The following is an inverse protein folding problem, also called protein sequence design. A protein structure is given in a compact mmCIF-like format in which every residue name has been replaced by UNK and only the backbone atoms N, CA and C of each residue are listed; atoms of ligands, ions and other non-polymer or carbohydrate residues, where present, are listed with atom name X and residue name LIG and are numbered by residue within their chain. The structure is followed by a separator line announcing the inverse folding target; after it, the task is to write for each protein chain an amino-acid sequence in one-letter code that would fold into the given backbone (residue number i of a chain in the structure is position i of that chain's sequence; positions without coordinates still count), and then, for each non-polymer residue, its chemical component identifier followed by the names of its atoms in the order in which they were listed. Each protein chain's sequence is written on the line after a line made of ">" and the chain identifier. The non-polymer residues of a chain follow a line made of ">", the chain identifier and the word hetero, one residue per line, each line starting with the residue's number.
data_IF_898969429215
#
_entry.id   IF_898969429215
#
_cell.length_a   1.000
_cell.length_b   1.000
_cell.length_c   1.000
_cell.angle_alpha   90.00
_cell.angle_beta   90.00
_cell.angle_gamma   90.00
#
_symmetry.space_group_name_H-M   'P 1'
#
loop_
_entity.id
_entity.type
_entity.pdbx_description
1 polymer ?
#
# COMPACT_ATOMS: atom_id res chain seq x y z
N UNK A 1 14.54 -11.93 -3.19
CA UNK A 1 15.17 -11.59 -4.29
C UNK A 1 15.36 -9.89 -4.15
N UNK A 2 16.31 -9.29 -5.02
CA UNK A 2 16.92 -7.83 -4.91
C UNK A 2 15.50 -7.19 -5.90
N UNK A 3 14.97 -6.20 -6.02
CA UNK A 3 14.30 -5.96 -6.76
C UNK A 3 15.17 -5.29 -8.00
N UNK A 4 16.65 -5.07 -8.28
CA UNK A 4 17.33 -4.32 -9.22
C UNK A 4 17.63 -5.93 -10.15
N UNK A 5 17.72 -7.01 -9.59
CA UNK A 5 18.29 -7.68 -9.97
C UNK A 5 17.17 -8.72 -11.29
N UNK A 6 17.92 -9.00 -12.69
CA UNK A 6 17.06 -9.40 -13.49
C UNK A 6 16.61 -11.33 -12.76
N UNK A 7 15.08 -11.45 -12.46
CA UNK A 7 15.07 -12.68 -12.69
C UNK A 7 13.94 -13.09 -13.10
N UNK A 8 14.09 -14.52 -13.28
CA UNK A 8 12.69 -14.76 -14.00
C UNK A 8 11.81 -15.76 -12.63
N UNK A 9 10.89 -14.85 -12.88
CA UNK A 9 9.53 -15.26 -12.31
C UNK A 9 7.90 -16.35 -12.45
N UNK A 10 8.44 -16.37 -13.74
CA UNK A 10 7.23 -17.43 -14.42
C UNK A 10 6.59 -18.63 -14.03
N UNK A 11 7.95 -19.27 -13.45
CA UNK A 11 7.74 -20.51 -12.79
C UNK A 11 7.46 -20.72 -11.05
N UNK A 12 7.56 -19.38 -10.48
CA UNK A 12 7.55 -19.24 -9.05
C UNK A 12 6.07 -19.16 -8.81
N UNK A 13 5.42 -19.62 -7.91
CA UNK A 13 3.97 -19.60 -7.39
C UNK A 13 4.02 -18.90 -6.22
N UNK A 14 4.93 -18.30 -5.89
CA UNK A 14 5.34 -17.56 -4.58
C UNK A 14 6.93 -17.25 -4.46
N UNK A 15 7.13 -15.70 -4.91
CA UNK A 15 8.40 -15.22 -4.61
C UNK A 15 8.06 -13.91 -3.24
N UNK A 16 9.43 -14.27 -2.11
CA UNK A 16 9.68 -13.78 -0.96
C UNK A 16 10.81 -12.49 -1.42
N UNK A 17 10.80 -11.54 -1.51
CA UNK A 17 11.46 -10.22 -1.72
C UNK A 17 11.51 -9.51 -0.43
N UNK A 18 12.76 -8.79 -0.29
CA UNK A 18 13.44 -8.06 0.64
C UNK A 18 13.60 -6.89 0.27
N UNK A 19 13.41 -5.50 1.35
CA UNK A 19 13.48 -4.24 0.94
C UNK A 19 15.37 -4.04 0.04
N UNK A 20 15.09 -2.97 -0.90
CA UNK A 20 15.97 -2.75 -1.99
C UNK A 20 17.46 -2.21 -0.98
N UNK A 21 17.06 -0.80 -0.95
CA UNK A 21 18.20 0.05 -0.62
C UNK A 21 18.13 0.88 0.38
N UNK A 22 18.69 1.54 1.66
CA UNK A 22 18.42 2.66 2.60
C UNK A 22 17.65 3.99 1.61
N UNK A 23 16.93 4.63 2.77
CA UNK A 23 16.11 5.28 2.31
C UNK A 23 15.14 5.16 1.24
N UNK A 24 15.11 3.95 1.00
CA UNK A 24 13.58 3.29 -0.05
C UNK A 24 12.81 2.37 1.12
N UNK A 25 11.83 3.04 1.09
CA UNK A 25 10.43 2.52 1.50
C UNK A 25 9.94 0.63 1.03
N UNK A 26 9.61 -0.14 1.90
CA UNK A 26 8.97 -1.38 1.64
C UNK A 26 7.65 -0.85 0.36
N UNK A 27 7.16 0.04 0.78
CA UNK A 27 5.74 0.45 0.10
C UNK A 27 6.53 1.01 -1.47
N UNK A 28 7.13 1.39 -1.32
CA UNK A 28 7.96 1.88 -3.06
C UNK A 28 8.31 0.87 -3.69
N UNK A 29 9.08 -0.10 -3.14
CA UNK A 29 9.58 -1.34 -3.50
C UNK A 29 8.46 -2.03 -4.08
N UNK A 30 7.43 -2.34 -3.20
CA UNK A 30 6.31 -3.17 -3.72
C UNK A 30 5.55 -2.51 -5.15
N UNK A 31 5.53 -1.12 -5.26
CA UNK A 31 4.76 -0.18 -6.26
C UNK A 31 5.24 -0.50 -7.55
N UNK A 32 7.42 -0.86 -7.32
CA UNK A 32 8.47 -0.88 -8.59
C UNK A 32 8.46 -2.12 -8.69
N UNK A 33 7.64 -3.45 -7.92
CA UNK A 33 8.12 -4.84 -8.22
C UNK A 33 6.74 -4.92 -9.45
N UNK A 34 5.47 -4.43 -8.51
CA UNK A 34 4.10 -4.56 -9.70
C UNK A 34 4.43 -4.07 -10.23
N UNK A 35 5.40 -2.84 -11.02
CA UNK A 35 5.34 -2.58 -12.33
C UNK A 35 6.46 -2.96 -13.14
N UNK A 36 6.97 -3.83 -12.60
CA UNK A 36 8.24 -4.37 -13.38
C UNK A 36 7.11 -5.61 -13.72
N UNK A 37 6.63 -6.39 -12.79
CA UNK A 37 5.96 -7.73 -13.30
C UNK A 37 4.28 -7.40 -13.65
N UNK A 38 4.02 -5.61 -14.35
CA UNK A 38 2.74 -5.87 -14.35
C UNK A 38 1.19 -6.19 -13.51
N UNK A 39 1.93 -6.24 -12.03
CA UNK A 39 0.80 -6.40 -11.35
C UNK A 39 -0.43 -5.05 -11.11
N UNK A 40 -1.41 -5.55 -10.51
CA UNK A 40 -2.57 -4.01 -10.71
C UNK A 40 -2.88 -3.91 -9.17
N UNK A 41 -2.61 -4.66 -8.39
CA UNK A 41 -3.11 -4.62 -7.00
C UNK A 41 -1.76 -4.98 -6.10
N UNK A 42 -1.81 -4.03 -4.77
CA UNK A 42 -0.89 -4.48 -3.70
C UNK A 42 -2.13 -4.13 -2.42
N UNK A 43 -1.32 -4.93 -1.49
CA UNK A 43 -2.01 -5.04 -0.33
C UNK A 43 -1.11 -4.67 0.43
N UNK A 44 -1.41 -4.05 1.46
CA UNK A 44 -0.35 -3.29 2.45
C UNK A 44 -0.97 -3.69 4.01
N UNK A 45 0.08 -4.40 4.58
CA UNK A 45 -0.27 -5.15 6.18
C UNK A 45 -0.03 -4.09 6.72
N UNK A 46 -0.73 -3.21 7.65
CA UNK A 46 -0.32 -2.27 8.22
C UNK A 46 -0.82 -2.45 9.78
N UNK A 47 -0.47 -2.01 10.91
CA UNK A 47 -1.05 -1.87 11.99
C UNK A 47 -2.21 -1.39 12.26
N UNK A 48 -2.88 -0.64 11.18
CA UNK A 48 -4.28 0.26 11.16
C UNK A 48 -4.89 -0.85 10.13
N UNK A 49 -6.74 -0.57 11.20
CA UNK A 49 -7.66 -1.38 10.16
C UNK A 49 -7.95 -0.71 8.59
N UNK A 50 -8.32 0.81 9.12
CA UNK A 50 -8.66 1.42 7.96
C UNK A 50 -7.43 2.89 8.11
N UNK A 51 -7.72 3.51 6.82
CA UNK A 51 -7.23 4.78 6.45
C UNK A 51 -8.28 5.49 7.09
N UNK A 52 -7.83 6.62 8.04
CA UNK A 52 -8.85 7.89 8.20
C UNK A 52 -8.58 8.93 7.77
N UNK A 53 -9.57 10.03 7.38
CA UNK A 53 -9.85 11.36 7.30
C UNK A 53 -9.01 12.57 7.62
N UNK A 54 -8.26 12.38 9.24
CA UNK A 54 -7.48 13.04 10.16
C UNK A 54 -7.11 11.65 10.98
N UNK A 55 -6.18 11.99 11.82
CA UNK A 55 -5.65 11.46 12.90
C UNK A 55 -6.87 10.66 14.23
N UNK A 56 -6.98 10.08 14.41
CA UNK A 56 -8.54 9.43 15.33
C UNK A 56 -7.89 9.74 16.64
N UNK A 57 -6.47 9.43 17.27
CA UNK A 57 -6.04 10.07 18.30
C UNK A 57 -6.08 11.53 18.47
N UNK A 58 -5.81 11.99 17.55
CA UNK A 58 -5.93 13.85 17.73
C UNK A 58 -7.69 14.39 17.93
N UNK A 59 -8.33 13.69 17.21
CA UNK A 59 -9.80 14.14 16.67
C UNK A 59 -10.73 13.17 16.67
N UNK A 60 -11.77 13.53 18.08
CA UNK A 60 -12.81 12.23 18.16
C UNK A 60 -13.71 12.21 16.75
N UNK A 61 -13.78 13.15 16.33
CA UNK A 61 -14.53 13.30 15.07
C UNK A 61 -13.97 12.63 13.53
N UNK A 62 -12.79 11.91 13.36
CA UNK A 62 -12.31 11.18 12.81
C UNK A 62 -13.30 10.24 12.04
N UNK A 63 -13.28 10.03 10.70
CA UNK A 63 -13.93 9.45 10.35
C UNK A 63 -13.39 8.28 9.62
N UNK A 64 -13.40 6.99 9.11
CA UNK A 64 -12.41 5.76 8.32
C UNK A 64 -12.92 5.78 7.06
N UNK A 65 -11.90 5.97 6.04
CA UNK A 65 -12.69 5.37 4.53
C UNK A 65 -12.19 4.29 4.56
N UNK A 66 -13.47 3.85 3.57
CA UNK A 66 -13.63 2.15 2.83
C UNK A 66 -12.95 2.87 1.55
N UNK A 67 -12.65 3.74 0.85
CA UNK A 67 -12.54 4.04 -0.31
C UNK A 67 -12.54 5.20 -0.85
N UNK A 68 -11.14 5.56 -1.67
CA UNK A 68 -10.49 7.02 -2.37
C UNK A 68 -9.71 6.97 -3.05
N UNK A 69 -9.82 7.99 -4.04
CA UNK A 69 -9.09 8.33 -4.88
C UNK A 69 -7.54 8.49 -5.05
N UNK A 70 -6.84 7.99 -5.62
CA UNK A 70 -4.92 9.03 -5.63
C UNK A 70 -5.25 10.07 -5.17
N UNK A 71 -5.83 11.38 -6.10
CA UNK A 71 -5.61 12.55 -5.66
C UNK A 71 -6.47 13.18 -4.49
N UNK A 72 -7.16 12.40 -3.76
CA UNK A 72 -7.59 12.80 -2.42
C UNK A 72 -6.97 11.56 -1.52
N UNK A 73 -6.65 10.70 -1.28
CA UNK A 73 -5.25 10.03 -0.90
C UNK A 73 -3.99 11.13 -0.73
N UNK A 74 -3.27 11.29 -1.85
CA UNK A 74 -2.16 12.03 -1.53
C UNK A 74 -2.38 13.54 -1.19
N UNK A 75 -3.22 14.35 -0.96
CA UNK A 75 -3.97 15.06 -0.05
C UNK A 75 -3.89 14.92 1.26
N UNK A 76 -4.12 13.55 1.71
CA UNK A 76 -4.00 13.07 3.25
C UNK A 76 -2.38 13.10 3.52
N UNK A 77 -1.72 12.45 2.50
CA UNK A 77 -0.30 11.77 3.28
C UNK A 77 0.60 13.23 2.72
N UNK A 78 0.33 13.88 1.78
CA UNK A 78 1.23 15.26 1.40
C UNK A 78 2.44 14.32 -0.20
N UNK A 79 2.72 15.30 -0.21
CA UNK A 79 3.75 14.78 -0.89
C UNK A 79 5.38 14.61 -1.17
N UNK A 80 5.64 15.01 0.72
CA UNK A 80 7.14 15.01 0.86
C UNK A 80 7.56 13.28 2.09
N UNK A 81 8.38 12.64 1.34
CA UNK A 81 8.64 11.64 2.45
C UNK A 81 9.13 12.49 3.84
N UNK A 82 9.28 12.04 4.87
CA UNK A 82 9.98 12.49 5.69
C UNK A 82 10.16 11.71 7.10
N UNK A 83 11.64 11.24 7.38
CA UNK A 83 11.76 9.88 8.16
C UNK A 83 11.08 9.84 9.26
N UNK A 84 10.29 9.20 9.78
CA UNK A 84 9.31 9.18 10.61
C UNK A 84 8.00 9.00 10.33
N UNK A 85 7.92 9.70 9.27
CA UNK A 85 6.18 10.47 9.25
C UNK A 85 5.41 8.85 8.98
N UNK A 86 4.23 9.06 9.76
CA UNK A 86 3.49 7.67 10.41
C UNK A 86 2.38 7.90 9.30
N UNK A 87 2.50 8.01 7.86
CA UNK A 87 1.69 7.77 6.81
C UNK A 87 1.25 6.60 6.54
N UNK A 88 -0.13 6.31 6.30
CA UNK A 88 -0.97 5.03 5.80
C UNK A 88 0.20 4.12 4.70
N UNK A 89 0.53 5.11 3.80
CA UNK A 89 1.16 4.57 2.82
C UNK A 89 2.26 5.95 1.91
N UNK A 90 3.77 5.37 1.80
CA UNK A 90 4.51 6.11 1.73
C UNK A 90 4.31 7.16 0.31
N UNK A 91 4.86 8.37 0.75
CA UNK A 91 4.24 9.57 -0.47
C UNK A 91 4.81 9.59 -1.86
N UNK A 92 6.46 9.18 -1.87
CA UNK A 92 6.85 8.92 -3.06
C UNK A 92 6.16 8.00 -3.63
N UNK A 93 5.96 6.43 -2.90
CA UNK A 93 5.17 5.37 -3.50
C UNK A 93 3.85 5.87 -4.17
N UNK A 94 3.03 6.38 -3.60
CA UNK A 94 1.81 7.00 -3.67
C UNK A 94 1.77 7.85 -4.92
N UNK A 95 3.06 8.87 -5.48
CA UNK A 95 2.68 9.10 -6.67
C UNK A 95 3.15 8.37 -7.75
N UNK A 96 4.04 7.54 -7.44
CA UNK A 96 4.45 6.18 -8.41
C UNK A 96 3.06 5.71 -8.53
N UNK A 97 2.39 4.95 -7.50
CA UNK A 97 0.63 4.09 -7.43
C UNK A 97 -0.08 5.18 -8.42
N UNK A 98 0.05 5.69 -8.04
CA UNK A 98 -0.88 6.73 -8.89
C UNK A 98 -1.30 6.91 -10.62
N UNK A 99 0.47 6.97 -10.63
CA UNK A 99 1.10 7.49 -12.34
C UNK A 99 0.38 6.04 -13.19
N UNK A 100 0.71 4.60 -12.40
CA UNK A 100 0.87 3.71 -12.82
C UNK A 100 -1.02 3.26 -12.85
N UNK A 101 -1.58 4.06 -12.30
CA UNK A 101 -2.90 3.72 -12.00
C UNK A 101 -2.98 2.04 -11.28
N UNK A 102 -2.75 1.61 -10.05
CA UNK A 102 -2.36 0.65 -9.55
C UNK A 102 -3.58 1.01 -8.32
N UNK A 103 -3.89 -0.34 -7.90
CA UNK A 103 -5.53 -0.24 -6.45
C UNK A 103 -4.02 -0.64 -5.24
N UNK A 104 -4.46 0.23 -4.72
CA UNK A 104 -3.65 -0.41 -3.20
C UNK A 104 -4.72 -0.51 -2.28
N UNK A 105 -4.66 -1.58 -1.41
CA UNK A 105 -5.79 -2.08 -0.57
C UNK A 105 -4.50 -2.21 1.04
N UNK A 106 -5.11 -1.07 2.28
CA UNK A 106 -4.16 -1.30 3.49
C UNK A 106 -5.49 -1.85 4.19
N UNK A 107 -5.05 -2.50 4.73
CA UNK A 107 -5.48 -3.05 5.83
C UNK A 107 -4.26 -3.92 7.17
N UNK A 108 -5.46 -4.47 8.20
CA UNK A 108 -4.53 -4.68 9.12
C UNK A 108 -3.83 -6.37 9.53
N UNK A 109 -2.34 -5.97 9.54
CA UNK A 109 -1.93 -7.47 8.95
C UNK A 109 -2.00 -8.23 9.62
N UNK A 110 -2.66 -8.28 11.22
CA UNK A 110 -2.94 -9.56 12.20
C UNK A 110 -3.95 -10.01 11.91
N UNK A 111 -4.65 -9.96 11.17
CA UNK A 111 -5.86 -10.18 10.59
C UNK A 111 -5.85 -11.44 9.23
N UNK A 112 -5.46 -12.82 9.52
CA UNK A 112 -5.31 -13.17 8.40
C UNK A 112 -6.52 -13.60 7.48
N UNK A 113 -7.87 -13.99 7.84
CA UNK A 113 -9.18 -14.26 7.54
C UNK A 113 -9.55 -12.90 6.58
N UNK A 114 -9.61 -11.63 7.42
CA UNK A 114 -9.67 -10.63 6.40
C UNK A 114 -8.56 -10.34 5.23
N UNK A 115 -7.50 -10.73 5.46
CA UNK A 115 -6.69 -10.54 4.22
C UNK A 115 -6.64 -11.62 3.27
N UNK A 116 -7.39 -12.74 3.69
CA UNK A 116 -7.94 -14.05 2.48
C UNK A 116 -9.14 -13.52 1.94
N UNK A 117 -10.47 -12.80 2.76
CA UNK A 117 -10.98 -12.35 2.10
C UNK A 117 -11.05 -10.90 0.63
N UNK A 118 -10.08 -10.17 0.99
CA UNK A 118 -9.69 -8.93 0.47
C UNK A 118 -9.08 -9.61 -0.57
N UNK A 119 -8.19 -10.66 -1.18
CA UNK A 119 -7.43 -11.66 -1.62
C UNK A 119 -8.28 -12.11 -2.46
N UNK A 120 -9.97 -12.53 -2.00
CA UNK A 120 -10.80 -13.65 -2.89
C UNK A 120 -12.12 -12.69 -3.53
N UNK A 121 -11.67 -11.08 -3.54
CA UNK A 121 -12.86 -10.08 -3.30
C UNK A 121 -13.76 -10.27 -2.68
N UNK A 122 -13.75 -10.69 -1.49
CA UNK A 122 -15.00 -10.80 -0.40
C UNK A 122 -15.30 -9.18 0.29
N UNK A 123 -15.79 -9.43 1.21
CA UNK A 123 -15.92 -8.01 2.05
C UNK A 123 -15.01 -8.15 2.93
N UNK A 124 -14.25 -7.22 3.11
CA UNK A 124 -13.02 -6.96 4.10
C UNK A 124 -12.95 -6.10 4.45
N UNK A 125 -12.14 -5.60 5.89
CA UNK A 125 -12.29 -4.39 6.48
C UNK A 125 -10.63 -4.22 6.51
N UNK A 126 -10.98 -2.56 5.75
CA UNK A 126 -9.53 -2.04 5.16
C UNK A 126 -9.94 -0.45 4.21
N UNK A 127 -9.04 -0.12 3.65
CA UNK A 127 -9.02 0.68 2.60
C UNK A 127 -8.67 0.96 1.25
N UNK A 128 -9.59 0.87 0.54
CA UNK A 128 -8.86 0.73 -1.08
C UNK A 128 -8.53 2.11 -1.68
N UNK A 129 -7.32 2.09 -2.44
CA UNK A 129 -7.40 3.39 -2.78
C UNK A 129 -6.81 2.80 -4.34
N UNK A 130 -7.81 3.88 -5.27
CA UNK A 130 -7.92 3.50 -6.46
C UNK A 130 -7.64 4.49 -7.51
N UNK A 131 -7.52 4.51 -8.88
CA UNK A 131 -7.81 5.64 -9.88
C UNK A 131 -9.01 6.62 -9.68
#
# INVERSE_FOLDING_TARGET
>A
KHYDRDYDIADEPVIICSGWKPGWSTDYCAVLVAQKHKGHKIFNLSNIDKVYNKDPKKFPDARPIDQISWSKFEGLVGSKWVPGLNAPFDPIATQLAKKLKLTVIILNGKNIYNLEAAIDGKPFIGTTIAP
#
